data_IF_232822942808
#
_entry.id   IF_232822942808
#
_cell.length_a   1.000
_cell.length_b   1.000
_cell.length_c   1.000
_cell.angle_alpha   90.00
_cell.angle_beta   90.00
_cell.angle_gamma   90.00
#
_symmetry.space_group_name_H-M   'P 1'
#
loop_
_entity.id
_entity.type
_entity.pdbx_description
1 polymer ?
#
# COMPACT_ATOMS: atom_id res chain seq x y z
N UNK A 1 17.20 -14.29 -9.33
CA UNK A 1 16.27 -13.19 -8.10
C UNK A 1 15.03 -14.24 -8.12
N UNK A 2 14.40 -14.38 -9.19
CA UNK A 2 13.21 -15.09 -8.43
C UNK A 2 13.51 -16.03 -7.72
N UNK A 3 14.31 -17.32 -7.79
CA UNK A 3 14.33 -18.09 -6.97
C UNK A 3 14.56 -17.69 -5.31
N UNK A 4 15.76 -16.40 -5.51
CA UNK A 4 16.02 -16.39 -4.14
C UNK A 4 14.64 -15.32 -3.36
N UNK A 5 14.07 -15.21 -4.08
CA UNK A 5 12.51 -14.33 -3.36
C UNK A 5 11.95 -15.35 -3.46
N UNK A 6 12.08 -16.59 -4.08
CA UNK A 6 11.07 -18.10 -3.54
C UNK A 6 11.52 -18.74 -2.34
N UNK A 7 12.32 -18.75 -2.13
CA UNK A 7 13.45 -18.80 -0.75
C UNK A 7 12.68 -18.25 0.52
N UNK A 8 13.01 -17.31 0.04
CA UNK A 8 12.61 -16.14 1.18
C UNK A 8 11.48 -16.11 1.86
N UNK A 9 10.40 -16.34 0.37
CA UNK A 9 8.69 -16.44 1.05
C UNK A 9 8.79 -18.20 1.61
N UNK A 10 9.13 -19.10 0.96
CA UNK A 10 9.38 -20.05 1.88
C UNK A 10 9.51 -20.70 3.56
N UNK A 11 10.78 -20.08 3.03
CA UNK A 11 11.11 -19.73 5.13
C UNK A 11 10.04 -19.03 5.84
N UNK A 12 9.86 -17.76 4.86
CA UNK A 12 8.72 -17.32 6.25
C UNK A 12 7.46 -17.54 6.03
N UNK A 13 6.42 -18.32 4.86
CA UNK A 13 5.41 -18.38 5.10
C UNK A 13 5.39 -20.24 4.47
N UNK A 14 6.37 -20.61 4.94
CA UNK A 14 6.03 -21.92 4.36
C UNK A 14 5.75 -22.41 2.74
N UNK A 15 6.50 -23.33 2.17
CA UNK A 15 6.79 -23.78 0.88
C UNK A 15 5.42 -23.93 0.32
N UNK A 16 4.28 -24.32 1.18
CA UNK A 16 2.89 -24.40 0.58
C UNK A 16 1.80 -23.22 0.36
N UNK A 17 2.29 -22.46 1.29
CA UNK A 17 1.12 -21.62 1.08
C UNK A 17 1.58 -20.56 0.19
N UNK A 18 3.36 -19.78 0.37
CA UNK A 18 4.39 -19.37 -0.90
C UNK A 18 3.74 -19.93 -1.93
N UNK A 19 3.38 -21.19 -2.25
CA UNK A 19 3.73 -21.25 -4.28
C UNK A 19 1.95 -21.25 -4.32
N UNK A 20 1.22 -21.55 -3.22
CA UNK A 20 -0.14 -21.53 -3.27
C UNK A 20 -0.78 -19.69 -3.91
N UNK A 21 -0.05 -18.79 -2.89
CA UNK A 21 -0.43 -17.56 -3.23
C UNK A 21 0.37 -17.07 -4.50
N UNK A 22 2.04 -17.22 -5.06
CA UNK A 22 2.11 -16.81 -6.27
C UNK A 22 1.51 -17.50 -6.99
N UNK A 23 1.06 -18.91 -7.48
CA UNK A 23 0.12 -19.46 -8.13
C UNK A 23 -1.56 -18.39 -8.61
N UNK A 24 -1.80 -18.37 -7.61
CA UNK A 24 -2.83 -17.26 -7.59
C UNK A 24 -2.95 -16.33 -8.07
N UNK A 25 -1.32 -14.96 -8.03
CA UNK A 25 -0.94 -14.23 -8.53
C UNK A 25 -0.99 -14.71 -9.85
N UNK A 26 -0.23 -15.36 -10.27
CA UNK A 26 -0.01 -15.50 -11.30
C UNK A 26 -1.02 -16.00 -12.65
N UNK A 27 -2.25 -16.78 -12.17
CA UNK A 27 -3.33 -17.12 -12.83
C UNK A 27 -4.44 -16.24 -12.49
N UNK A 28 -4.50 -14.82 -11.53
CA UNK A 28 -5.26 -13.72 -12.33
C UNK A 28 -5.10 -13.13 -13.43
N UNK A 29 -2.97 -12.55 -13.26
CA UNK A 29 -2.43 -12.01 -14.23
C UNK A 29 -2.46 -12.30 -15.42
N UNK A 30 -2.52 -14.14 -15.83
CA UNK A 30 -2.96 -14.64 -17.15
C UNK A 30 -4.47 -14.48 -17.36
N UNK A 31 -5.37 -14.50 -16.47
CA UNK A 31 -6.56 -14.22 -16.78
C UNK A 31 -7.08 -12.69 -17.20
N UNK A 32 -6.29 -12.03 -16.78
CA UNK A 32 -6.39 -10.73 -16.91
C UNK A 32 -5.97 -10.30 -18.35
N UNK A 33 -5.15 -10.73 -18.73
CA UNK A 33 -3.95 -10.28 -20.22
C UNK A 33 -4.97 -11.32 -21.19
N UNK A 34 -5.42 -12.44 -20.60
CA UNK A 34 -5.93 -13.27 -21.76
C UNK A 34 -7.10 -13.02 -22.19
N UNK A 35 -8.42 -12.62 -21.29
CA UNK A 35 -9.65 -12.66 -21.84
C UNK A 35 -9.94 -11.53 -22.56
N UNK A 36 -9.20 -10.93 -23.73
CA UNK A 36 -9.44 -9.70 -24.71
C UNK A 36 -10.27 -8.69 -23.95
N UNK A 37 -10.96 -7.70 -24.34
CA UNK A 37 -11.57 -6.46 -24.74
C UNK A 37 -12.32 -6.38 -23.31
N UNK A 38 -12.81 -7.39 -22.91
CA UNK A 38 -14.09 -7.67 -21.99
C UNK A 38 -13.81 -7.64 -20.42
N UNK A 39 -12.09 -7.43 -20.16
CA UNK A 39 -11.49 -7.10 -18.99
C UNK A 39 -10.49 -5.69 -19.15
N UNK A 40 -11.81 -4.60 -19.03
CA UNK A 40 -11.20 -3.02 -18.96
C UNK A 40 -10.84 -2.96 -17.39
N UNK A 41 -9.85 -3.38 -17.29
CA UNK A 41 -9.28 -2.77 -15.45
C UNK A 41 -8.39 -1.19 -16.21
N UNK A 42 -9.49 -0.53 -15.82
CA UNK A 42 -9.34 1.26 -15.76
C UNK A 42 -8.00 1.54 -15.52
N UNK A 43 -7.86 0.93 -13.97
CA UNK A 43 -6.20 1.22 -13.59
C UNK A 43 -5.24 1.28 -13.74
N UNK A 44 -5.13 0.34 -15.24
CA UNK A 44 -3.93 0.32 -15.83
C UNK A 44 -3.57 0.79 -17.11
N UNK A 45 -4.72 1.32 -17.42
CA UNK A 45 -4.81 1.88 -18.86
C UNK A 45 -4.27 3.64 -19.42
N UNK A 46 -2.87 3.59 -19.64
CA UNK A 46 -3.16 4.97 -20.26
C UNK A 46 -3.88 5.91 -20.72
N UNK A 47 -4.61 5.32 -21.38
CA UNK A 47 -5.60 6.32 -22.39
C UNK A 47 -6.95 6.56 -21.27
N UNK A 48 -7.31 5.78 -20.24
CA UNK A 48 -8.33 6.29 -19.42
C UNK A 48 -7.66 7.51 -18.40
N UNK A 49 -6.81 7.44 -18.20
CA UNK A 49 -5.91 8.31 -17.15
C UNK A 49 -6.02 9.72 -18.40
N UNK A 50 -5.38 9.75 -19.83
CA UNK A 50 -5.42 10.86 -20.09
C UNK A 50 -7.05 10.85 -20.94
N UNK A 51 -7.79 10.59 -20.76
CA UNK A 51 -9.23 10.92 -21.22
C UNK A 51 -10.06 11.94 -19.80
N UNK A 52 -9.76 11.39 -18.23
CA UNK A 52 -9.82 11.79 -17.03
C UNK A 52 -9.22 12.86 -17.28
N UNK A 53 -7.69 13.25 -17.52
CA UNK A 53 -7.21 14.21 -17.55
C UNK A 53 -7.73 15.02 -18.46
N UNK A 54 -7.82 15.34 -19.25
CA UNK A 54 -8.69 16.14 -20.55
C UNK A 54 -10.22 16.65 -20.19
N UNK A 55 -11.11 15.54 -19.55
CA UNK A 55 -12.19 15.81 -19.30
C UNK A 55 -12.25 16.99 -18.04
N UNK A 56 -10.73 16.78 -17.07
CA UNK A 56 -10.75 17.62 -16.04
C UNK A 56 -10.17 19.10 -16.71
N UNK A 57 -9.40 18.78 -17.70
CA UNK A 57 -8.99 19.87 -17.50
C UNK A 57 -10.11 20.85 -18.52
N UNK A 58 -10.87 20.31 -19.88
CA UNK A 58 -11.81 21.16 -20.79
C UNK A 58 -12.95 21.62 -19.41
N UNK A 59 -13.40 21.06 -18.50
CA UNK A 59 -14.54 21.39 -17.73
C UNK A 59 -13.79 22.24 -16.20
N UNK A 60 -12.66 22.93 -16.32
CA UNK A 60 -11.58 23.55 -15.59
C UNK A 60 -12.02 23.27 -14.32
N UNK A 61 -12.05 21.73 -13.55
CA UNK A 61 -11.94 21.16 -12.51
C UNK A 61 -10.47 20.77 -12.22
N UNK A 62 -9.24 20.49 -13.36
CA UNK A 62 -8.18 19.70 -13.33
C UNK A 62 -8.01 20.16 -11.99
N UNK A 63 -7.59 21.50 -11.80
CA UNK A 63 -6.82 21.85 -10.64
C UNK A 63 -7.60 21.79 -9.20
N UNK A 64 -8.84 21.47 -8.87
CA UNK A 64 -9.48 21.02 -7.57
C UNK A 64 -9.37 18.97 -7.51
N UNK A 65 -9.19 18.92 -8.61
CA UNK A 65 -8.88 17.38 -8.45
C UNK A 65 -7.34 17.38 -8.08
N UNK A 66 -6.85 17.91 -8.53
CA UNK A 66 -5.26 17.67 -7.87
C UNK A 66 -5.12 17.80 -6.45
N UNK A 67 -5.24 19.09 -6.23
CA UNK A 67 -5.36 19.53 -4.68
C UNK A 67 -6.16 18.35 -4.04
N UNK A 68 -7.18 17.74 -4.51
CA UNK A 68 -7.93 17.36 -3.62
C UNK A 68 -6.77 15.85 -3.36
N UNK A 69 -6.29 15.46 -4.30
CA UNK A 69 -5.47 14.08 -4.35
C UNK A 69 -4.43 14.25 -3.66
N UNK A 70 -4.01 15.19 -3.72
CA UNK A 70 -2.84 15.90 -2.89
C UNK A 70 -2.79 15.86 -1.08
N UNK A 71 -4.34 16.44 -0.90
CA UNK A 71 -4.91 16.68 0.22
C UNK A 71 -4.98 15.39 1.11
N UNK A 72 -3.90 15.25 2.36
CA UNK A 72 -4.07 14.34 3.34
C UNK A 72 -5.76 14.78 4.87
N UNK A 73 -5.84 14.10 4.92
CA UNK A 73 -6.76 14.32 6.15
C UNK A 73 -6.51 12.91 7.03
N UNK A 74 -6.25 14.11 8.15
CA UNK A 74 -6.35 13.15 9.41
C UNK A 74 -7.35 12.90 9.84
N UNK A 75 -7.83 11.89 10.30
CA UNK A 75 -9.45 11.22 11.18
C UNK A 75 -8.98 10.79 12.47
N UNK A 76 -10.14 11.57 13.45
CA UNK A 76 -9.30 10.78 15.16
C UNK A 76 -10.77 10.15 15.02
N UNK A 77 -10.28 8.59 15.41
CA UNK A 77 -11.96 7.67 16.02
C UNK A 77 -11.60 7.68 17.42
N UNK A 78 -12.54 8.11 18.57
CA UNK A 78 -12.49 7.40 20.03
C UNK A 78 -13.21 5.94 19.78
N UNK A 79 -12.73 5.18 20.31
CA UNK A 79 -13.12 4.10 20.13
C UNK A 79 -13.48 3.33 21.73
N UNK A 80 -14.39 3.30 22.14
CA UNK A 80 -14.79 2.97 24.37
C UNK A 80 -15.08 1.79 24.05
N UNK A 81 -14.40 0.55 24.79
CA UNK A 81 -14.73 -1.02 24.96
C UNK A 81 -14.68 -0.71 26.60
N UNK A 82 -16.10 -1.56 27.09
CA UNK A 82 -16.09 -1.74 28.50
C UNK A 82 -15.28 -2.83 28.75
N UNK A 83 -14.78 -3.77 27.87
CA UNK A 83 -13.46 -4.72 28.57
C UNK A 83 -12.53 -4.64 28.68
N UNK A 84 -11.84 -2.93 28.19
CA UNK A 84 -10.60 -2.76 27.51
C UNK A 84 -9.55 -2.63 28.83
N UNK A 85 -8.76 -3.99 28.99
CA UNK A 85 -7.83 -3.71 30.04
C UNK A 85 -6.89 -2.04 30.33
N UNK A 86 -6.79 -1.85 31.53
CA UNK A 86 -6.55 -0.62 32.30
C UNK A 86 -5.44 0.44 31.29
N UNK A 87 -4.43 -0.71 30.91
CA UNK A 87 -3.33 -0.32 30.45
C UNK A 87 -3.26 0.03 28.82
N UNK A 88 -4.50 0.23 28.44
CA UNK A 88 -5.17 0.55 26.85
C UNK A 88 -5.14 1.83 26.83
N UNK A 89 -6.34 2.08 27.91
CA UNK A 89 -6.45 3.46 28.27
C UNK A 89 -5.55 4.47 27.43
N UNK A 90 -6.17 5.73 26.55
CA UNK A 90 -5.27 6.49 25.89
C UNK A 90 -4.37 5.69 24.46
N UNK A 91 -4.34 4.21 24.39
CA UNK A 91 -3.68 4.12 23.19
C UNK A 91 -3.88 4.57 21.84
N UNK A 92 -2.82 4.80 21.36
CA UNK A 92 -3.26 5.18 19.99
C UNK A 92 -2.61 4.21 18.81
N UNK A 93 -3.53 4.53 17.93
CA UNK A 93 -2.92 3.47 16.44
C UNK A 93 -2.89 4.31 15.59
N UNK A 94 -1.95 4.99 15.05
CA UNK A 94 -1.76 5.10 13.91
C UNK A 94 -2.61 4.32 12.47
N UNK A 95 -3.35 4.38 11.78
CA UNK A 95 -3.75 3.36 10.80
C UNK A 95 -3.35 4.47 9.53
N UNK A 96 -2.61 3.46 8.72
CA UNK A 96 -2.49 4.27 7.42
C UNK A 96 -3.46 3.38 6.27
N UNK A 97 -3.36 3.20 5.19
CA UNK A 97 -4.60 2.56 4.49
C UNK A 97 -4.00 3.30 3.23
N UNK A 98 -4.12 2.37 1.70
CA UNK A 98 -4.41 2.77 0.37
C UNK A 98 -2.65 3.89 0.64
N UNK A 99 -1.65 3.82 0.33
CA UNK A 99 -0.50 4.57 0.06
C UNK A 99 -0.42 4.77 -1.21
N UNK A 100 -0.57 4.20 -2.11
CA UNK A 100 -0.44 4.78 -3.55
C UNK A 100 1.12 4.69 -3.43
N UNK A 101 1.81 4.42 -3.30
CA UNK A 101 3.58 5.33 -2.76
C UNK A 101 4.09 5.82 -4.14
N UNK A 102 3.97 5.32 -5.15
CA UNK A 102 3.98 5.18 -6.35
C UNK A 102 3.48 6.36 -7.72
N UNK A 103 2.14 6.89 -6.91
CA UNK A 103 1.35 7.43 -7.74
C UNK A 103 1.34 9.20 -7.93
N UNK A 104 1.42 9.62 -6.47
CA UNK A 104 1.74 10.80 -5.73
C UNK A 104 2.61 11.23 -5.11
N UNK A 105 4.27 11.92 -5.33
CA UNK A 105 4.96 12.23 -4.40
C UNK A 105 5.22 13.38 -3.76
N UNK A 106 3.98 14.29 -4.33
CA UNK A 106 3.42 15.65 -3.84
C UNK A 106 2.68 15.21 -1.95
N UNK A 107 2.06 14.20 -2.71
CA UNK A 107 1.03 13.57 -1.63
C UNK A 107 1.82 12.38 -0.59
N UNK A 108 2.79 12.37 -0.93
CA UNK A 108 3.37 10.94 -0.23
C UNK A 108 4.79 12.19 0.84
N UNK A 109 5.22 13.22 0.29
CA UNK A 109 5.88 14.33 1.02
C UNK A 109 5.19 14.59 2.70
N UNK A 110 3.84 14.88 2.21
CA UNK A 110 2.43 15.62 3.16
C UNK A 110 2.40 14.53 3.98
N UNK A 111 2.25 12.87 3.97
CA UNK A 111 2.24 12.12 4.22
C UNK A 111 3.51 11.89 5.48
N UNK A 112 4.46 11.92 4.99
CA UNK A 112 5.76 12.08 5.87
C UNK A 112 5.53 13.43 6.94
N UNK A 113 5.42 14.72 6.56
CA UNK A 113 5.56 15.65 7.15
C UNK A 113 4.44 15.54 8.55
N UNK A 114 3.63 15.49 8.13
CA UNK A 114 2.28 14.75 9.09
C UNK A 114 2.65 13.46 9.92
N UNK A 115 2.70 12.67 10.03
CA UNK A 115 3.57 11.51 10.63
C UNK A 115 4.66 12.04 11.57
N UNK A 116 5.74 12.77 11.38
CA UNK A 116 6.93 13.17 11.51
C UNK A 116 6.28 13.63 12.94
N UNK A 117 4.76 14.74 12.95
CA UNK A 117 4.36 15.15 14.37
C UNK A 117 3.56 14.22 15.05
N UNK A 118 3.19 13.42 14.85
CA UNK A 118 2.05 12.51 15.77
C UNK A 118 2.62 11.69 16.67
N UNK A 119 1.99 11.99 17.77
CA UNK A 119 2.17 10.45 18.63
C UNK A 119 1.30 9.38 18.52
N UNK A 120 2.07 8.15 19.21
CA UNK A 120 0.76 6.73 18.88
C UNK A 120 1.45 5.91 19.25
N UNK A 121 1.19 4.89 19.88
CA UNK A 121 1.64 3.47 20.63
C UNK A 121 1.88 2.66 19.29
N UNK A 122 1.47 2.82 18.02
CA UNK A 122 1.76 1.83 17.15
C UNK A 122 1.26 2.23 15.77
N UNK A 123 2.00 1.45 14.74
CA UNK A 123 1.47 2.11 13.50
C UNK A 123 0.56 0.87 12.60
N UNK A 124 -0.08 0.88 11.76
CA UNK A 124 -0.93 -0.43 10.93
C UNK A 124 -0.79 0.17 9.86
N UNK A 125 -0.46 -0.65 8.63
CA UNK A 125 -0.67 -0.36 7.68
C UNK A 125 -1.06 -1.31 6.87
N UNK A 126 -2.31 -1.28 6.71
CA UNK A 126 -3.35 -2.50 5.68
C UNK A 126 -3.48 -2.47 4.30
N UNK A 127 -2.24 -2.19 3.73
CA UNK A 127 -1.92 -2.50 2.24
C UNK A 127 -1.75 -1.47 1.28
N UNK A 128 -2.35 -1.85 0.11
CA UNK A 128 -2.36 -1.12 -1.34
C UNK A 128 -1.19 -0.06 -1.85
N UNK A 129 -0.13 -0.50 -1.18
CA UNK A 129 1.56 -0.02 -1.33
C UNK A 129 1.50 0.61 -2.85
N UNK A 130 1.22 -0.25 -3.77
CA UNK A 130 1.20 0.24 -5.31
C UNK A 130 -0.17 1.31 -6.17
N UNK A 131 0.09 1.39 -6.50
CA UNK A 131 -0.65 2.40 -7.36
C UNK A 131 -1.29 1.40 -8.93
N UNK A 132 -0.86 0.43 -9.25
CA UNK A 132 -0.91 -0.60 -10.51
C UNK A 132 -0.44 -2.29 -9.56
N UNK A 133 -2.05 -2.61 -9.88
CA UNK A 133 -1.65 -3.97 -9.64
C UNK A 133 -0.42 -4.97 -10.50
N UNK A 134 -0.45 -4.39 -11.70
CA UNK A 134 0.68 -5.09 -13.09
C UNK A 134 1.57 -3.97 -13.06
N UNK A 135 2.76 -4.85 -13.19
CA UNK A 135 4.17 -4.37 -13.65
C UNK A 135 5.68 -4.66 -12.69
N UNK A 136 6.36 -3.39 -12.71
CA UNK A 136 7.35 -3.14 -11.47
C UNK A 136 7.20 -2.96 -10.11
N UNK A 137 7.36 -3.37 -9.16
CA UNK A 137 6.92 -3.40 -7.59
C UNK A 137 8.11 -2.28 -6.88
N UNK A 138 9.39 -2.67 -7.70
CA UNK A 138 10.34 -1.78 -6.94
C UNK A 138 9.92 0.01 -6.30
N UNK A 139 9.45 0.60 -7.27
CA UNK A 139 9.18 1.61 -6.82
C UNK A 139 8.89 1.96 -5.60
N UNK A 140 7.51 0.86 -5.36
CA UNK A 140 6.85 1.10 -4.05
C UNK A 140 7.10 0.93 -3.41
N UNK A 141 7.85 -0.50 -3.20
CA UNK A 141 8.99 -1.03 -1.98
C UNK A 141 10.16 0.61 -1.59
N UNK A 142 10.43 0.95 -2.33
CA UNK A 142 10.99 2.13 -2.25
C UNK A 142 10.16 3.63 -2.04
N UNK A 143 9.48 3.54 -1.99
CA UNK A 143 8.41 4.71 -1.57
C UNK A 143 7.69 3.79 -0.40
N UNK A 144 7.33 3.23 0.38
CA UNK A 144 7.33 2.47 1.50
C UNK A 144 8.26 2.43 2.41
N UNK A 145 9.85 2.24 1.67
CA UNK A 145 11.04 2.24 2.69
C UNK A 145 11.09 3.79 3.25
N UNK A 146 10.94 4.73 2.13
CA UNK A 146 10.66 5.75 2.66
C UNK A 146 9.98 6.62 3.44
N UNK A 147 9.02 6.19 3.19
CA UNK A 147 7.66 6.77 4.72
C UNK A 147 8.06 6.01 5.60
N UNK A 148 8.25 4.43 5.74
CA UNK A 148 8.89 4.00 6.82
C UNK A 148 9.89 4.75 7.71
N UNK A 149 11.07 5.16 7.10
CA UNK A 149 12.16 5.74 8.06
C UNK A 149 11.92 6.91 8.81
N UNK A 150 10.40 7.72 8.53
CA UNK A 150 9.49 8.46 9.64
C UNK A 150 8.49 7.77 10.40
N UNK A 151 8.00 6.34 9.92
CA UNK A 151 7.47 5.91 11.53
C UNK A 151 7.73 5.93 12.41
N UNK A 152 7.33 5.54 13.59
CA UNK A 152 8.03 5.10 14.78
C UNK A 152 6.99 3.84 14.90
N UNK A 153 7.80 2.73 15.69
CA UNK A 153 7.73 1.73 16.15
C UNK A 153 6.93 1.44 17.49
N UNK A 154 6.34 0.36 17.24
CA UNK A 154 6.40 -1.33 16.30
C UNK A 154 5.37 -0.75 14.83
N UNK A 155 5.76 -0.98 13.85
CA UNK A 155 4.58 -0.82 12.84
C UNK A 155 4.64 -2.50 12.32
N UNK A 156 3.19 -2.59 12.32
CA UNK A 156 2.40 -3.85 11.50
C UNK A 156 1.91 -3.20 10.22
N UNK A 157 2.51 -4.43 9.13
CA UNK A 157 1.84 -4.25 8.34
C UNK A 157 1.58 -5.24 7.18
N UNK A 158 -0.05 -5.63 6.89
CA UNK A 158 -0.42 -6.53 5.41
C UNK A 158 -0.33 -6.23 4.06
N UNK A 159 -0.70 -7.08 3.02
CA UNK A 159 -0.84 -6.63 1.64
C UNK A 159 -1.96 -6.43 1.09
N UNK A 160 -2.53 -5.59 0.77
CA UNK A 160 -3.51 -5.31 -0.05
C UNK A 160 -3.84 -6.09 -1.48
N UNK A 161 -4.72 -5.68 -2.43
CA UNK A 161 -5.03 -6.60 -3.70
C UNK A 161 -4.47 -6.28 -4.45
N UNK A 162 -3.46 -4.64 -4.39
CA UNK A 162 -2.95 -4.08 -5.60
C UNK A 162 -1.39 -5.14 -5.36
N UNK A 163 -1.18 -5.22 -4.19
CA UNK A 163 0.40 -5.79 -3.39
C UNK A 163 0.70 -7.27 -4.07
N UNK A 164 1.73 -7.54 -4.69
CA UNK A 164 2.38 -8.96 -4.82
C UNK A 164 2.77 -9.36 -3.68
N UNK A 165 2.75 -11.34 -3.63
CA UNK A 165 3.49 -11.22 -2.26
C UNK A 165 5.27 -10.78 -2.29
N UNK A 166 5.35 -10.96 -3.90
CA UNK A 166 6.85 -10.82 -4.09
C UNK A 166 8.06 -9.57 -3.18
N UNK A 167 6.33 -8.48 -2.38
CA UNK A 167 6.78 -7.02 -1.80
C UNK A 167 7.47 -8.12 -0.41
N UNK A 168 7.16 -8.97 0.22
CA UNK A 168 7.28 -9.62 1.81
C UNK A 168 8.72 -9.36 1.95
N UNK A 169 9.74 -9.81 0.97
CA UNK A 169 11.16 -10.03 1.76
C UNK A 169 11.39 -8.59 1.23
N UNK A 170 11.15 -7.50 0.63
CA UNK A 170 11.74 -6.29 0.19
C UNK A 170 11.68 -5.24 1.61
N UNK A 171 9.94 -5.61 2.22
CA UNK A 171 9.93 -5.06 3.78
C UNK A 171 10.40 -5.22 4.68
N UNK A 172 11.17 -6.83 4.56
CA UNK A 172 12.10 -7.47 5.66
C UNK A 172 13.51 -6.66 5.64
N UNK A 173 13.84 -6.37 4.47
CA UNK A 173 15.27 -5.85 4.40
C UNK A 173 15.49 -4.43 4.85
N UNK A 174 14.09 -3.30 4.52
CA UNK A 174 14.60 -2.45 5.19
C UNK A 174 14.08 -2.53 6.53
N UNK A 175 14.28 -3.35 7.71
CA UNK A 175 14.06 -3.28 9.06
C UNK A 175 12.34 -3.05 9.82
N UNK A 176 11.53 -2.96 9.00
CA UNK A 176 10.13 -2.04 9.12
C UNK A 176 8.90 -3.39 9.10
N UNK A 177 9.59 -4.37 9.09
CA UNK A 177 7.86 -5.21 9.47
C UNK A 177 8.43 -7.07 10.67
N UNK A 178 7.75 -6.66 11.78
CA UNK A 178 7.30 -7.68 11.79
C UNK A 178 5.69 -7.76 11.08
N UNK A 179 5.64 -8.57 10.13
CA UNK A 179 4.43 -9.12 9.64
C UNK A 179 3.97 -10.00 10.95
N UNK A 180 2.47 -9.76 11.11
CA UNK A 180 1.28 -10.14 11.59
C UNK A 180 1.51 -11.97 10.94
N UNK A 181 1.81 -12.67 11.29
CA UNK A 181 1.44 -14.34 11.19
C UNK A 181 -0.06 -14.89 11.34
#
# INVERSE_FOLDING_TARGET
MEEDILRKLEIRLGPLHARQRLGIERDHEAQVFGQGLTFFHLENSSWAEWIVRNVLKATGLYWRARQNAERILVKRNDMRFKSLPPLFEGFTILHISDLHVDMNEVAMNRLIELVGSMQYDVCVLTGDYRGRTFGPFQPALDGVARVGTHLKQPIYAVLGNHDTIQMVPGFDSHGHSRAAQ
#
